data_IF_974170247522
#
_entry.id   IF_974170247522
#
_cell.length_a   1.000
_cell.length_b   1.000
_cell.length_c   1.000
_cell.angle_alpha   90.00
_cell.angle_beta   90.00
_cell.angle_gamma   90.00
#
_symmetry.space_group_name_H-M   'P 1'
#
loop_
_entity.id
_entity.type
_entity.pdbx_description
1 polymer ?
#
# COMPACT_ATOMS: atom_id res chain seq x y z
N UNK A 1 -11.24 -6.73 -8.79
CA UNK A 1 -10.64 -7.32 -7.55
C UNK A 1 -9.81 -5.89 -6.82
N UNK A 2 -9.79 -5.14 -5.70
CA UNK A 2 -9.98 -4.31 -5.24
C UNK A 2 -8.60 -4.40 -4.80
N UNK A 3 -7.36 -2.83 -4.61
CA UNK A 3 -6.46 -2.89 -3.91
C UNK A 3 -6.45 -1.87 -3.20
N UNK A 4 -5.51 -1.90 -2.00
CA UNK A 4 -5.27 -0.44 -1.29
C UNK A 4 -3.75 0.35 -2.39
N UNK A 5 -4.30 1.50 -1.48
CA UNK A 5 -2.98 2.79 -1.70
C UNK A 5 -1.95 3.03 -0.95
N UNK A 6 -1.26 2.43 -0.20
CA UNK A 6 -0.54 2.46 1.20
C UNK A 6 0.60 3.87 0.75
N UNK A 7 0.70 4.80 1.61
CA UNK A 7 1.59 5.80 2.05
C UNK A 7 2.82 5.38 2.72
N UNK A 8 4.12 4.83 2.80
CA UNK A 8 4.66 4.19 3.26
C UNK A 8 6.06 5.32 3.41
N UNK A 9 6.83 5.08 4.37
CA UNK A 9 8.04 5.87 4.41
C UNK A 9 9.70 6.02 3.65
N UNK A 10 9.20 4.41 2.75
CA UNK A 10 10.08 4.43 0.97
C UNK A 10 9.10 5.24 -0.06
N UNK A 11 7.82 5.57 0.21
CA UNK A 11 6.94 5.97 -1.12
C UNK A 11 5.71 5.66 -1.08
N UNK A 12 4.53 5.99 -1.83
CA UNK A 12 3.38 5.36 -2.06
C UNK A 12 3.65 4.50 -3.28
N UNK A 13 2.42 3.08 -2.74
CA UNK A 13 2.43 1.84 -3.55
C UNK A 13 1.09 0.66 -3.12
N UNK A 14 1.17 0.07 -3.68
CA UNK A 14 0.04 -0.67 -3.45
C UNK A 14 0.15 -2.06 -2.62
N UNK A 15 -0.93 -2.14 -1.58
CA UNK A 15 -1.29 -3.04 -0.62
C UNK A 15 -0.12 -4.41 -0.52
N UNK A 16 -0.30 -4.94 -1.86
CA UNK A 16 0.56 -5.70 -2.02
C UNK A 16 1.93 -6.05 -1.75
N UNK A 17 2.41 -4.46 -2.37
CA UNK A 17 3.83 -4.30 -2.43
C UNK A 17 4.72 -3.84 -1.55
N UNK A 18 3.46 -3.35 -0.27
CA UNK A 18 3.93 -2.97 1.05
C UNK A 18 4.23 -4.53 1.71
N UNK A 19 3.19 -5.28 1.77
CA UNK A 19 2.91 -7.01 2.02
C UNK A 19 4.78 -7.58 1.61
N UNK A 20 4.71 -7.45 0.22
CA UNK A 20 6.06 -7.84 -0.24
C UNK A 20 7.43 -7.35 -0.10
N UNK A 21 7.29 -5.98 0.37
CA UNK A 21 8.59 -5.38 0.62
C UNK A 21 8.97 -5.34 2.65
N UNK A 22 8.10 -5.80 3.33
CA UNK A 22 7.83 -6.04 4.58
C UNK A 22 7.75 -4.26 5.18
N UNK A 23 6.99 -3.32 4.46
CA UNK A 23 6.97 -1.89 4.84
C UNK A 23 5.26 -1.79 5.51
N UNK A 24 5.35 -0.93 6.58
CA UNK A 24 3.80 -0.78 6.81
C UNK A 24 3.92 0.68 6.12
N UNK A 25 2.90 1.47 6.76
CA UNK A 25 2.26 2.62 6.57
C UNK A 25 0.88 3.17 6.23
N UNK A 26 0.22 4.52 6.39
CA UNK A 26 -0.79 4.72 6.18
C UNK A 26 -1.97 4.47 4.43
N UNK A 27 -2.89 3.51 4.85
CA UNK A 27 -3.80 3.73 3.87
C UNK A 27 -4.28 5.07 3.35
N UNK A 28 -4.45 5.28 1.79
CA UNK A 28 -4.52 6.48 1.58
C UNK A 28 -5.53 6.23 0.69
N UNK A 29 -5.95 5.08 0.24
CA UNK A 29 -7.51 4.90 -0.52
C UNK A 29 -7.55 3.11 -1.13
N UNK A 30 -8.73 2.61 -1.04
CA UNK A 30 -9.31 1.77 -1.71
C UNK A 30 -9.63 1.98 -3.36
N UNK A 31 -9.49 0.90 -4.06
CA UNK A 31 -10.06 0.95 -5.30
C UNK A 31 -10.22 -0.60 -5.75
N UNK A 32 -11.83 -1.00 -5.96
CA UNK A 32 -12.48 -2.07 -6.20
C UNK A 32 -12.26 -2.48 -7.34
#
# INVERSE_FOLDING_TARGET
>A
MGTAVISTSKGVMTGHQAVKRGVGGEVLAYIW
#
